data_IF_215187334388
#
_entry.id   IF_215187334388
#
_cell.length_a   1.000
_cell.length_b   1.000
_cell.length_c   1.000
_cell.angle_alpha   90.00
_cell.angle_beta   90.00
_cell.angle_gamma   90.00
#
_symmetry.space_group_name_H-M   'P 1'
#
loop_
_entity.id
_entity.type
_entity.pdbx_description
1 polymer ?
#
# COMPACT_ATOMS: atom_id res chain seq x y z
N UNK A 1 -13.74 16.70 17.11
CA UNK A 1 -13.81 15.85 15.25
C UNK A 1 -11.95 15.28 15.69
N UNK A 2 -11.92 14.53 16.11
CA UNK A 2 -10.56 13.77 16.38
C UNK A 2 -9.51 13.62 14.47
N UNK A 3 -8.64 14.65 14.36
CA UNK A 3 -8.48 14.91 13.31
C UNK A 3 -7.36 13.00 12.82
N UNK A 4 -7.68 12.78 12.10
CA UNK A 4 -7.40 11.25 11.19
C UNK A 4 -6.47 11.01 11.59
N UNK A 5 -5.77 10.00 12.21
CA UNK A 5 -4.23 9.61 12.43
C UNK A 5 -4.10 9.17 11.14
N UNK A 6 -3.41 9.89 10.38
CA UNK A 6 -2.38 9.24 9.00
C UNK A 6 -1.46 8.90 9.26
N UNK A 7 -0.48 8.47 10.70
CA UNK A 7 0.18 7.50 10.69
C UNK A 7 0.14 6.19 10.86
N UNK A 8 -1.07 5.86 11.17
CA UNK A 8 -1.26 4.71 11.11
C UNK A 8 -1.93 3.65 9.93
N UNK A 9 -2.20 4.97 8.91
CA UNK A 9 -2.40 4.22 7.38
C UNK A 9 -1.36 3.26 6.69
N UNK A 10 -1.51 2.28 7.15
CA UNK A 10 -0.25 1.30 6.06
C UNK A 10 -0.25 0.52 5.38
N UNK A 11 0.06 0.47 4.10
CA UNK A 11 0.07 -0.66 2.73
C UNK A 11 1.05 -2.01 3.29
N UNK A 12 0.56 -2.96 2.71
CA UNK A 12 1.33 -4.59 3.30
C UNK A 12 1.32 -5.05 1.72
N UNK A 13 2.02 -5.61 1.56
CA UNK A 13 1.99 -6.75 0.46
C UNK A 13 3.09 -7.69 0.53
N UNK A 14 2.90 -8.79 -0.18
CA UNK A 14 3.68 -9.64 -0.01
C UNK A 14 4.09 -10.57 -1.38
N UNK A 15 5.40 -10.69 -1.84
CA UNK A 15 4.97 -11.71 -3.25
C UNK A 15 6.94 -13.15 -3.30
N UNK A 16 7.07 -13.90 -3.58
CA UNK A 16 7.89 -14.48 -3.35
C UNK A 16 9.08 -14.38 -2.15
N UNK A 17 8.39 -14.19 -1.08
CA UNK A 17 8.69 -14.50 0.48
C UNK A 17 9.21 -13.19 0.88
N UNK A 18 9.22 -12.60 -0.11
CA UNK A 18 9.46 -10.96 0.55
C UNK A 18 8.40 -9.99 1.06
N UNK A 19 7.88 -9.28 2.36
CA UNK A 19 6.34 -8.88 2.39
C UNK A 19 7.34 -7.51 2.91
N UNK A 20 6.74 -6.12 2.42
CA UNK A 20 6.84 -4.93 2.41
C UNK A 20 5.71 -4.21 3.03
N UNK A 21 5.94 -3.41 4.38
CA UNK A 21 5.16 -2.54 4.48
C UNK A 21 5.19 -0.91 4.56
N UNK A 22 4.25 -0.53 4.18
CA UNK A 22 5.04 0.96 3.59
C UNK A 22 4.22 1.88 4.31
N UNK A 23 3.68 3.34 4.81
CA UNK A 23 2.68 4.35 5.02
C UNK A 23 2.46 4.90 4.06
N UNK A 24 1.43 6.00 4.10
CA UNK A 24 1.20 7.14 3.31
C UNK A 24 2.24 7.70 2.01
N UNK A 25 2.41 7.47 0.99
CA UNK A 25 3.23 7.90 0.38
C UNK A 25 4.37 7.16 0.21
N UNK A 26 4.48 6.23 0.30
CA UNK A 26 5.71 5.04 -0.06
C UNK A 26 6.53 4.92 1.41
N UNK A 27 6.38 5.83 2.30
CA UNK A 27 7.23 5.77 3.62
C UNK A 27 7.50 4.18 3.61
N UNK A 28 8.60 3.71 3.84
CA UNK A 28 9.12 2.11 4.13
C UNK A 28 9.08 2.27 5.71
N UNK A 29 7.88 1.42 5.99
CA UNK A 29 8.47 0.66 7.59
C UNK A 29 8.63 -0.41 7.45
N UNK A 30 8.58 -1.25 6.67
CA UNK A 30 9.27 -2.64 7.44
C UNK A 30 9.01 -3.77 6.10
N UNK A 31 10.61 -4.26 6.12
CA UNK A 31 10.94 -5.64 5.07
C UNK A 31 11.28 -6.63 6.04
N UNK A 32 10.37 -7.62 5.47
CA UNK A 32 10.44 -9.26 5.84
C UNK A 32 11.09 -9.93 4.70
N UNK A 33 12.38 -10.54 4.95
CA UNK A 33 12.80 -11.56 4.15
C UNK A 33 12.69 -12.87 4.54
N UNK A 34 11.99 -13.90 3.61
CA UNK A 34 12.53 -15.37 3.42
C UNK A 34 13.59 -15.79 3.65
N UNK A 35 13.83 -17.20 4.03
CA UNK A 35 15.32 -17.23 3.99
C UNK A 35 14.70 -18.10 2.27
N UNK A 36 14.03 -18.22 2.09
CA UNK A 36 13.52 -18.96 0.36
C UNK A 36 13.87 -17.73 -0.72
N UNK A 37 13.21 -16.55 -0.05
CA UNK A 37 13.79 -15.16 -1.17
C UNK A 37 15.22 -15.11 -1.13
N UNK A 38 16.43 -15.42 -0.62
CA UNK A 38 17.55 -14.77 -0.64
C UNK A 38 18.15 -15.81 -1.16
N UNK A 39 17.77 -17.27 -1.81
CA UNK A 39 18.46 -18.16 -2.61
C UNK A 39 17.63 -17.69 -3.89
N UNK A 40 17.00 -16.81 -4.36
CA UNK A 40 16.79 -16.58 -5.63
C UNK A 40 17.45 -15.46 -6.64
N UNK A 41 19.06 -14.89 -5.32
CA UNK A 41 20.31 -14.24 -5.70
C UNK A 41 19.43 -12.55 -5.86
N UNK A 42 20.57 -11.70 -5.62
CA UNK A 42 20.28 -10.19 -5.23
C UNK A 42 19.64 -9.21 -6.10
N UNK A 43 19.38 -9.45 -7.63
CA UNK A 43 19.58 -8.95 -8.53
C UNK A 43 17.52 -9.27 -9.03
N UNK A 44 17.84 -10.53 -8.59
CA UNK A 44 15.97 -10.68 -8.28
C UNK A 44 14.79 -10.23 -7.52
N UNK A 45 15.98 -10.85 -5.98
CA UNK A 45 15.20 -10.15 -5.10
C UNK A 45 14.92 -8.62 -4.55
N UNK A 46 16.18 -8.37 -5.25
CA UNK A 46 15.91 -6.01 -5.22
C UNK A 46 14.63 -5.85 -6.47
N UNK A 47 14.41 -6.32 -7.43
CA UNK A 47 13.46 -6.66 -8.30
C UNK A 47 12.09 -6.70 -7.83
N UNK A 48 11.85 -7.64 -7.16
CA UNK A 48 10.83 -8.45 -6.26
C UNK A 48 10.74 -7.05 -4.55
N UNK A 49 11.51 -6.63 -4.08
CA UNK A 49 10.90 -6.16 -3.02
C UNK A 49 10.99 -4.45 -3.46
N UNK A 50 11.20 -4.18 -4.68
CA UNK A 50 10.94 -2.52 -5.60
C UNK A 50 9.21 -3.19 -5.92
N UNK A 51 9.01 -3.59 -6.75
CA UNK A 51 7.70 -4.70 -6.76
C UNK A 51 6.80 -4.37 -5.51
N UNK A 52 6.72 -5.17 -4.56
CA UNK A 52 6.35 -5.52 -3.52
C UNK A 52 5.92 -4.09 -2.88
N UNK A 53 7.18 -3.23 -2.72
CA UNK A 53 7.12 -1.49 -2.04
C UNK A 53 6.70 -0.86 -2.61
N UNK A 54 6.27 -1.12 -4.12
CA UNK A 54 4.60 -0.44 -5.00
C UNK A 54 4.06 -0.55 -4.99
N UNK A 55 3.38 -1.85 -4.64
CA UNK A 55 1.79 -2.63 -4.87
C UNK A 55 1.64 -2.16 -2.70
N UNK A 56 2.34 -2.54 -2.40
CA UNK A 56 2.36 -1.75 -0.87
C UNK A 56 1.80 -0.35 -0.81
N UNK A 57 2.53 0.68 -1.63
CA UNK A 57 2.30 1.84 -1.81
C UNK A 57 0.80 2.27 -2.04
N UNK A 58 0.83 1.52 -3.27
CA UNK A 58 -0.70 1.68 -3.75
C UNK A 58 -2.03 1.44 -3.15
N UNK A 59 -1.68 0.55 -2.30
CA UNK A 59 -2.83 -0.30 -1.03
C UNK A 59 -2.88 0.60 -0.12
N UNK A 60 -1.58 1.55 0.59
CA UNK A 60 -1.39 2.78 1.52
C UNK A 60 -2.16 3.82 1.08
N UNK A 61 -2.22 4.20 -0.41
CA UNK A 61 -2.59 5.35 -0.52
C UNK A 61 -3.87 5.90 -0.89
N UNK A 62 -4.02 3.87 -1.58
CA UNK A 62 -6.06 3.81 -1.97
C UNK A 62 -6.80 4.17 -0.73
N UNK A 63 -6.21 3.46 0.71
CA UNK A 63 -6.57 3.54 1.85
C UNK A 63 -6.78 5.00 2.39
N UNK A 64 -5.87 5.63 2.42
CA UNK A 64 -6.19 7.17 2.76
C UNK A 64 -6.94 8.17 1.43
N UNK A 65 -7.16 7.80 0.52
CA UNK A 65 -7.50 8.20 -0.82
C UNK A 65 -9.35 7.71 -0.26
N UNK A 66 -9.59 6.70 0.34
CA UNK A 66 -10.97 6.22 0.84
C UNK A 66 -11.29 6.61 2.13
N UNK A 67 -10.43 6.96 3.02
CA UNK A 67 -10.84 7.97 4.11
C UNK A 67 -11.08 9.20 3.55
N UNK A 68 -10.13 9.82 2.82
CA UNK A 68 -10.25 11.32 2.50
C UNK A 68 -11.73 11.22 1.92
N UNK A 69 -11.92 10.82 1.06
CA UNK A 69 -13.46 11.05 0.67
C UNK A 69 -14.57 10.43 1.33
N UNK A 70 -14.79 9.75 2.39
CA UNK A 70 -15.47 9.86 3.65
C UNK A 70 -15.64 10.77 4.61
N UNK A 71 -14.70 12.12 4.67
CA UNK A 71 -14.19 12.65 5.62
C UNK A 71 -14.22 14.35 4.57
N UNK A 72 -14.08 14.32 3.60
CA UNK A 72 -13.53 15.53 2.85
C UNK A 72 -14.58 15.60 1.57
N UNK A 73 -15.47 14.81 1.75
CA UNK A 73 -16.30 14.77 0.27
C UNK A 73 -15.36 15.54 -1.15
N UNK A 74 -16.61 16.33 -1.54
CA UNK A 74 -15.79 17.16 -2.62
C UNK A 74 -14.62 17.36 -2.62
N UNK A 75 -13.56 18.01 -1.81
CA UNK A 75 -12.39 18.15 -1.62
C UNK A 75 -11.76 17.08 -1.61
N UNK A 76 -11.86 15.93 -1.63
CA UNK A 76 -10.96 14.70 -1.60
C UNK A 76 -10.06 14.68 -2.44
N UNK A 77 -10.81 14.60 -3.79
CA UNK A 77 -9.62 14.95 -5.12
C UNK A 77 -8.43 15.76 -5.28
N UNK A 78 -8.67 17.17 -4.65
CA UNK A 78 -7.61 17.40 -5.00
C UNK A 78 -6.58 17.71 -3.94
N UNK A 79 -7.32 17.33 -2.34
CA UNK A 79 -6.36 17.02 -1.29
C UNK A 79 -5.25 15.77 -1.56
N UNK A 80 -5.81 14.39 -2.24
CA UNK A 80 -5.18 13.59 -2.50
C UNK A 80 -4.23 13.98 -3.52
N UNK A 81 -4.29 14.47 -4.76
CA UNK A 81 -3.25 15.04 -5.93
C UNK A 81 -1.96 15.92 -4.95
N UNK A 82 -2.34 16.55 -4.17
CA UNK A 82 -1.90 17.28 -2.86
C UNK A 82 -0.75 16.77 -2.09
N UNK A 83 -1.40 15.55 -1.91
CA UNK A 83 -0.45 14.90 -0.78
C UNK A 83 0.48 13.52 -1.91
N UNK A 84 0.85 13.44 -2.63
CA UNK A 84 0.80 12.39 -4.05
C UNK A 84 0.00 11.09 -3.91
N UNK A 85 -1.51 11.20 -3.23
CA UNK A 85 -1.83 9.86 -3.31
C UNK A 85 -2.53 9.58 -4.69
N UNK A 86 -2.09 9.85 -5.67
CA UNK A 86 -1.97 9.20 -7.02
C UNK A 86 -2.53 7.89 -7.20
N UNK A 87 -3.88 7.40 -7.67
CA UNK A 87 -4.41 6.47 -7.66
C UNK A 87 -3.62 5.80 -9.31
N UNK A 88 -2.86 4.84 -8.94
CA UNK A 88 -2.78 3.89 -9.91
C UNK A 88 -3.40 2.71 -9.86
N UNK A 89 -4.59 2.57 -10.98
CA UNK A 89 -5.01 1.29 -10.76
C UNK A 89 -4.90 0.53 -11.32
N UNK A 90 -3.25 0.26 -12.30
CA UNK A 90 -2.59 -0.80 -12.26
C UNK A 90 -1.49 -2.08 -11.33
N UNK A 91 -1.81 -0.99 -10.06
CA UNK A 91 -1.33 -1.21 -8.90
C UNK A 91 -1.95 -1.84 -8.08
N UNK A 92 -3.44 -1.04 -8.07
CA UNK A 92 -4.52 -1.39 -7.03
C UNK A 92 -5.54 -2.85 -7.78
N UNK A 93 -5.32 -3.10 -9.08
CA UNK A 93 -6.25 -4.30 -9.02
C UNK A 93 -4.98 -5.40 -9.26
N UNK A 94 -5.06 -5.85 -7.86
CA UNK A 94 -4.10 -7.43 -7.67
C UNK A 94 -5.34 -7.85 -6.34
N UNK A 95 -5.61 -9.13 -6.82
CA UNK A 95 -6.75 -10.11 -6.95
C UNK A 95 -7.04 -10.29 -5.49
N UNK A 96 -6.44 -9.37 -4.17
CA UNK A 96 -6.58 -10.11 -2.72
C UNK A 96 -7.93 -9.47 -2.66
N UNK A 97 -8.73 -8.95 -2.93
CA UNK A 97 -9.88 -7.64 -2.58
C UNK A 97 -11.06 -8.37 -2.18
N UNK A 98 -11.30 -9.98 -3.20
CA UNK A 98 -12.39 -10.84 -2.99
C UNK A 98 -12.43 -11.86 -1.77
N UNK A 99 -11.64 -11.64 -0.59
CA UNK A 99 -11.69 -12.38 0.62
C UNK A 99 -12.21 -11.26 1.44
N UNK A 100 -14.02 -11.49 1.74
CA UNK A 100 -15.01 -11.92 3.20
C UNK A 100 -14.41 -10.73 3.89
N UNK A 101 -15.22 -9.71 4.13
CA UNK A 101 -15.80 -8.55 4.63
C UNK A 101 -16.98 -8.44 4.83
N UNK A 102 -18.15 -9.26 4.11
CA UNK A 102 -19.30 -9.30 3.73
C UNK A 102 -20.06 -9.96 4.70
N UNK A 103 -19.71 -11.56 5.37
CA UNK A 103 -20.59 -12.28 6.61
C UNK A 103 -20.26 -11.53 8.01
N UNK A 104 -21.73 -10.74 7.97
CA UNK A 104 -22.23 -10.98 9.70
C UNK A 104 -22.76 -12.20 9.94
#
# INVERSE_FOLDING_TARGET
>A
MSEPDFATIVGKASADGATVEVGVGGRLRSVQLSPQAMRYGAAYLADTVVSVAARATAKANQRAQHLYAQVLGRDAARVGEQLGLGYDPELASDDDFDRDWTRG
#
